data_IF_423751736901
#
_entry.id   IF_423751736901
#
_cell.length_a   1.000
_cell.length_b   1.000
_cell.length_c   1.000
_cell.angle_alpha   90.00
_cell.angle_beta   90.00
_cell.angle_gamma   90.00
#
_symmetry.space_group_name_H-M   'P 1'
#
loop_
_entity.id
_entity.type
_entity.pdbx_description
1 polymer ?
#
# COMPACT_ATOMS: atom_id res chain seq x y z
N UNK A 1 -0.69 10.93 -18.92
CA UNK A 1 0.33 11.49 -17.80
C UNK A 1 0.88 9.92 -16.94
N UNK A 2 2.41 10.19 -16.45
CA UNK A 2 2.47 8.84 -15.91
C UNK A 2 2.03 8.24 -14.44
N UNK A 3 1.95 7.60 -14.52
CA UNK A 3 1.21 7.20 -12.28
C UNK A 3 2.39 7.46 -11.60
N UNK A 4 2.06 8.26 -10.41
CA UNK A 4 2.71 8.89 -9.90
C UNK A 4 2.76 7.10 -8.73
N UNK A 5 4.06 6.83 -8.47
CA UNK A 5 3.96 6.02 -7.51
C UNK A 5 5.67 6.09 -6.47
N UNK A 6 5.50 5.12 -5.70
CA UNK A 6 6.72 5.16 -4.42
C UNK A 6 8.07 4.33 -5.71
N UNK A 7 8.81 4.83 -5.29
CA UNK A 7 10.18 3.90 -5.65
C UNK A 7 11.25 3.52 -4.46
N UNK A 8 11.01 2.12 -4.53
CA UNK A 8 11.74 1.52 -3.67
C UNK A 8 13.24 1.13 -3.50
N UNK A 9 14.12 1.18 -2.59
CA UNK A 9 15.33 1.29 -2.70
C UNK A 9 15.66 -0.29 -1.17
N UNK A 10 15.40 -1.06 -1.73
CA UNK A 10 16.14 -2.29 -0.31
C UNK A 10 17.13 -2.17 0.67
N UNK A 11 17.85 -1.53 -0.22
CA UNK A 11 19.36 -2.28 0.08
C UNK A 11 19.73 -0.89 1.16
N UNK A 12 19.03 0.69 1.19
CA UNK A 12 18.68 1.48 2.19
C UNK A 12 17.72 0.92 3.36
N UNK A 13 17.32 0.06 3.04
CA UNK A 13 16.11 0.03 4.31
C UNK A 13 16.84 -0.66 5.58
N UNK A 14 16.55 0.20 6.62
CA UNK A 14 16.94 -0.38 7.87
C UNK A 14 16.19 -1.08 8.84
N UNK A 15 14.78 -1.50 8.14
CA UNK A 15 13.91 -2.25 8.99
C UNK A 15 13.14 -1.57 10.20
N UNK A 16 13.46 -0.23 10.13
CA UNK A 16 12.43 0.65 11.56
C UNK A 16 11.41 0.66 11.41
N UNK A 17 10.58 0.21 10.58
CA UNK A 17 9.00 0.72 10.82
C UNK A 17 8.06 1.09 10.86
N UNK A 18 8.89 2.37 10.86
CA UNK A 18 8.61 4.14 11.00
C UNK A 18 7.59 4.36 9.39
N UNK A 19 7.57 3.88 8.69
CA UNK A 19 6.61 4.12 7.29
C UNK A 19 5.73 3.19 7.30
N UNK A 20 5.81 1.93 8.70
CA UNK A 20 4.40 1.30 8.95
C UNK A 20 3.71 1.49 9.75
N UNK A 21 4.24 2.18 10.87
CA UNK A 21 3.40 3.17 12.02
C UNK A 21 3.06 4.39 11.48
N UNK A 22 3.55 5.54 10.73
CA UNK A 22 3.53 6.65 10.18
C UNK A 22 1.58 6.09 9.24
N UNK A 23 2.19 4.96 8.62
CA UNK A 23 0.93 4.75 7.80
C UNK A 23 -0.35 4.26 8.40
N UNK A 24 -0.36 4.12 9.89
CA UNK A 24 -1.83 3.66 10.53
C UNK A 24 -2.18 4.65 11.31
N UNK A 25 -0.94 5.36 11.78
CA UNK A 25 -1.28 6.60 12.72
C UNK A 25 -1.99 7.18 11.29
N UNK A 26 -1.80 7.66 9.93
CA UNK A 26 -2.63 9.26 8.99
C UNK A 26 -3.94 8.26 9.17
N UNK A 27 -4.05 7.08 8.90
CA UNK A 27 -5.33 6.12 7.92
C UNK A 27 -6.26 6.02 9.01
N UNK A 28 -5.93 5.32 10.51
CA UNK A 28 -6.35 4.76 11.13
C UNK A 28 -6.25 5.18 12.40
N UNK A 29 -5.74 6.23 12.46
CA UNK A 29 -5.54 6.97 13.52
C UNK A 29 -4.62 6.05 15.03
N UNK A 30 -4.48 5.09 14.88
CA UNK A 30 -3.70 4.14 15.55
C UNK A 30 -2.64 3.57 15.45
N UNK A 31 -1.45 3.12 16.13
CA UNK A 31 -0.25 2.26 15.64
C UNK A 31 -0.70 0.47 15.83
N UNK A 32 -1.14 0.51 14.07
CA UNK A 32 -1.48 -1.05 14.56
C UNK A 32 -0.83 -1.74 13.20
N UNK A 33 0.41 -2.60 13.05
CA UNK A 33 0.72 -2.72 11.76
C UNK A 33 0.29 -3.75 10.75
N UNK A 34 -0.84 -4.87 11.48
CA UNK A 34 -1.74 -5.63 10.74
C UNK A 34 -2.64 -4.11 9.92
N UNK A 35 -2.63 -3.42 9.88
CA UNK A 35 -3.63 -2.60 9.75
C UNK A 35 -3.06 -1.29 8.18
N UNK A 36 -1.32 -1.07 8.64
CA UNK A 36 -0.98 -0.64 7.25
C UNK A 36 -1.45 -1.12 6.07
N UNK A 37 -0.96 -0.47 5.06
CA UNK A 37 -0.73 -0.05 4.09
C UNK A 37 0.25 -0.68 3.00
N UNK A 38 1.74 -0.30 4.43
CA UNK A 38 2.81 -1.04 3.97
C UNK A 38 3.75 -2.06 4.55
N UNK A 39 4.12 -2.98 4.40
CA UNK A 39 4.74 -3.49 5.23
C UNK A 39 6.33 -3.71 5.14
N UNK A 40 6.91 -4.12 6.30
CA UNK A 40 8.68 -4.48 6.15
C UNK A 40 8.71 -5.68 6.35
N UNK A 41 9.03 -6.78 5.68
CA UNK A 41 9.57 -8.03 5.97
C UNK A 41 10.86 -7.95 5.91
N UNK A 42 11.68 -8.77 7.57
CA UNK A 42 12.80 -9.48 7.48
C UNK A 42 12.88 -10.40 6.67
N UNK A 43 14.11 -10.64 5.74
CA UNK A 43 14.37 -11.48 4.75
C UNK A 43 16.11 -11.95 5.44
N UNK A 44 16.56 -13.01 5.27
CA UNK A 44 18.29 -13.51 4.97
C UNK A 44 18.76 -12.20 5.84
N UNK A 45 19.64 -12.80 5.92
CA UNK A 45 20.92 -11.73 6.72
C UNK A 45 20.81 -10.10 6.47
N UNK A 46 19.74 -10.05 7.25
CA UNK A 46 19.60 -9.05 8.04
C UNK A 46 19.14 -7.53 6.60
N UNK A 47 18.95 -8.34 5.82
CA UNK A 47 18.00 -7.65 4.52
C UNK A 47 16.62 -7.37 4.85
N UNK A 48 15.80 -6.32 4.41
CA UNK A 48 14.43 -6.18 4.48
C UNK A 48 13.83 -5.96 3.50
N UNK A 49 12.62 -6.63 3.16
CA UNK A 49 12.02 -6.30 1.77
C UNK A 49 10.64 -5.37 2.25
N UNK A 50 10.57 -4.31 1.40
CA UNK A 50 9.29 -3.45 1.28
C UNK A 50 8.41 -3.91 0.53
N UNK A 51 7.16 -4.46 1.15
CA UNK A 51 5.87 -4.67 0.40
C UNK A 51 5.13 -3.66 0.44
N UNK A 52 4.39 -2.86 -0.82
CA UNK A 52 3.51 -1.69 -0.92
C UNK A 52 3.05 -1.99 -2.48
N UNK A 53 2.19 -0.98 -2.30
CA UNK A 53 1.42 -0.99 -3.80
C UNK A 53 2.06 -0.40 -5.03
N UNK A 54 2.25 -1.08 -6.06
CA UNK A 54 3.29 -1.09 -7.06
C UNK A 54 2.53 0.22 -7.99
N UNK A 55 0.93 0.99 -8.18
CA UNK A 55 0.20 1.60 -8.98
C UNK A 55 0.40 0.96 -10.56
N UNK A 56 0.03 -0.42 -10.55
CA UNK A 56 0.37 -0.96 -11.71
C UNK A 56 -0.48 -0.19 -12.87
N UNK A 57 -0.25 0.01 -13.88
CA UNK A 57 -0.51 0.30 -15.13
C UNK A 57 -1.93 -0.04 -15.59
N UNK A 58 -1.76 -1.54 -15.80
CA UNK A 58 -2.74 -2.67 -15.85
C UNK A 58 -3.27 -3.72 -14.87
N UNK A 59 -4.23 -2.57 -13.37
CA UNK A 59 -4.48 -3.31 -12.67
C UNK A 59 -5.25 -4.57 -12.23
N UNK A 60 -4.63 -5.74 -12.11
CA UNK A 60 -5.37 -6.84 -12.26
C UNK A 60 -6.57 -6.82 -10.56
N UNK A 61 -5.95 -5.91 -10.01
CA UNK A 61 -6.87 -6.52 -8.97
C UNK A 61 -8.26 -5.58 -9.46
N UNK A 62 -8.61 -4.43 -9.76
CA UNK A 62 -9.46 -3.72 -10.44
C UNK A 62 -10.18 -4.71 -11.18
N UNK A 63 -9.85 -5.06 -11.95
CA UNK A 63 -10.39 -6.39 -12.96
C UNK A 63 -10.83 -7.64 -12.60
N UNK A 64 -10.28 -7.55 -11.05
CA UNK A 64 -10.91 -8.84 -10.18
C UNK A 64 -11.97 -8.41 -9.12
N UNK A 65 -12.10 -7.18 -8.86
CA UNK A 65 -13.40 -6.81 -8.06
C UNK A 65 -14.69 -7.31 -8.40
N UNK A 66 -15.44 -8.05 -8.19
CA UNK A 66 -16.32 -8.27 -8.56
C UNK A 66 -17.80 -7.15 -8.57
N UNK A 67 -17.48 -6.54 -7.82
CA UNK A 67 -18.32 -5.27 -6.81
C UNK A 67 -17.94 -3.58 -7.19
N UNK A 68 -16.97 -3.73 -8.23
CA UNK A 68 -16.62 -2.31 -8.78
C UNK A 68 -15.89 -1.49 -7.31
N UNK A 69 -14.82 -2.25 -6.21
CA UNK A 69 -14.71 -1.53 -5.00
C UNK A 69 -13.25 -0.95 -5.01
N UNK A 70 -12.45 -1.41 -6.40
CA UNK A 70 -11.19 -0.77 -6.83
C UNK A 70 -11.39 -0.21 -7.67
N UNK A 71 -11.21 1.08 -7.67
CA UNK A 71 -11.55 1.94 -9.37
C UNK A 71 -10.56 2.84 -9.15
N UNK A 72 -9.93 3.33 -10.47
CA UNK A 72 -9.25 4.30 -10.82
C UNK A 72 -9.60 5.76 -10.41
N UNK A 73 -8.89 6.24 -9.75
CA UNK A 73 -8.64 7.79 -9.18
C UNK A 73 -8.34 8.46 -10.37
N UNK A 74 -9.39 9.63 -10.64
CA UNK A 74 -9.60 10.35 -11.91
C UNK A 74 -8.43 11.52 -11.55
N UNK A 75 -8.29 12.09 -10.63
CA UNK A 75 -7.39 12.81 -10.52
C UNK A 75 -5.56 12.46 -10.26
N UNK A 76 -5.70 11.50 -9.67
CA UNK A 76 -4.10 10.54 -9.70
C UNK A 76 -3.86 9.52 -10.22
N UNK A 77 -4.60 8.99 -11.08
CA UNK A 77 -4.57 7.92 -12.35
C UNK A 77 -4.21 6.76 -11.73
N UNK A 78 -4.54 6.70 -10.36
CA UNK A 78 -4.13 5.14 -9.18
C UNK A 78 -5.24 4.49 -8.94
N UNK A 79 -5.51 3.25 -8.97
CA UNK A 79 -6.03 2.74 -8.61
C UNK A 79 -6.47 2.83 -6.71
N UNK A 80 -7.61 2.83 -6.30
CA UNK A 80 -7.77 3.09 -4.86
C UNK A 80 -9.09 1.66 -4.81
N UNK A 81 -9.45 2.01 -3.12
CA UNK A 81 -10.41 1.27 -2.41
C UNK A 81 -11.78 2.08 -2.04
N UNK A 82 -12.90 2.04 -2.80
CA UNK A 82 -14.04 2.47 -1.99
C UNK A 82 -14.27 1.35 -1.24
N UNK A 83 -14.20 1.75 0.22
CA UNK A 83 -14.48 0.72 1.51
C UNK A 83 -15.82 0.66 1.42
N UNK A 84 -16.83 1.51 1.37
CA UNK A 84 -17.88 1.59 1.31
C UNK A 84 -18.70 0.56 -0.03
N UNK A 85 -18.30 0.46 -0.84
CA UNK A 85 -18.64 -0.69 -1.76
C UNK A 85 -17.66 -2.22 -1.72
N UNK A 86 -16.75 -1.66 -1.04
CA UNK A 86 -15.90 -3.25 -0.55
C UNK A 86 -16.66 -4.56 -0.02
N UNK A 87 -17.16 -5.56 -0.17
CA UNK A 87 -17.29 -6.79 0.21
C UNK A 87 -16.72 -7.98 1.17
N UNK A 88 -14.80 -7.06 1.64
CA UNK A 88 -14.27 -7.99 2.30
C UNK A 88 -13.66 -9.68 1.55
N UNK A 89 -14.61 -9.96 0.05
CA UNK A 89 -14.19 -11.24 -0.40
C UNK A 89 -12.58 -11.46 -0.82
N UNK A 90 -11.65 -10.71 -0.77
CA UNK A 90 -10.36 -11.20 -0.80
C UNK A 90 -9.95 -11.42 -2.51
N UNK A 91 -10.76 -11.44 -3.11
CA UNK A 91 -10.30 -11.50 -4.71
C UNK A 91 -9.24 -10.75 -5.32
N UNK A 92 -9.00 -9.41 -4.83
CA UNK A 92 -8.07 -8.34 -5.13
C UNK A 92 -7.03 -9.07 -4.39
N UNK A 93 -6.96 -9.29 -3.34
CA UNK A 93 -5.71 -9.66 -2.56
C UNK A 93 -5.18 -11.17 -3.50
N UNK A 94 -5.85 -12.16 -3.88
CA UNK A 94 -4.94 -13.16 -4.54
C UNK A 94 -4.80 -12.70 -6.03
N UNK A 95 -5.66 -11.67 -6.88
CA UNK A 95 -5.35 -11.47 -7.95
C UNK A 95 -4.05 -10.16 -7.77
N UNK A 96 -3.37 -9.91 -6.68
CA UNK A 96 -2.03 -8.88 -6.84
C UNK A 96 -0.96 -9.59 -6.96
N UNK A 97 0.20 -9.59 -8.11
CA UNK A 97 1.00 -10.47 -7.72
C UNK A 97 2.12 -9.75 -7.22
N UNK A 98 2.27 -8.43 -6.45
CA UNK A 98 3.08 -7.91 -5.60
C UNK A 98 2.89 -8.11 -3.76
N UNK A 99 1.64 -8.77 -3.95
CA UNK A 99 0.99 -9.51 -2.33
C UNK A 99 0.79 -8.13 -1.92
N UNK A 100 0.59 -6.89 -2.17
CA UNK A 100 0.48 -5.51 -1.24
C UNK A 100 -1.20 -5.18 -1.31
N UNK A 101 -2.07 -5.59 -1.23
CA UNK A 101 -3.30 -5.59 -0.75
C UNK A 101 -3.47 -6.73 0.37
N UNK A 102 -4.16 -6.40 1.69
CA UNK A 102 -4.46 -7.62 2.41
C UNK A 102 -5.96 -6.78 3.00
N UNK A 103 -6.69 -7.63 3.87
CA UNK A 103 -8.04 -7.66 4.30
C UNK A 103 -7.43 -6.90 5.65
N UNK A 104 -7.76 -5.58 6.11
CA UNK A 104 -8.21 -4.93 7.33
C UNK A 104 -8.60 -5.90 8.36
N UNK A 105 -7.93 -6.42 9.49
CA UNK A 105 -8.45 -7.03 10.38
C UNK A 105 -9.65 -6.49 11.25
N UNK A 106 -9.95 -5.21 11.05
CA UNK A 106 -10.92 -4.31 12.27
C UNK A 106 -12.09 -4.09 11.12
N UNK A 107 -11.80 -3.26 10.02
CA UNK A 107 -12.68 -3.03 8.79
C UNK A 107 -13.72 -4.10 8.23
N UNK A 108 -12.94 -5.15 8.14
CA UNK A 108 -12.85 -6.38 7.19
C UNK A 108 -12.77 -5.97 5.53
N UNK A 109 -12.19 -4.75 5.00
CA UNK A 109 -12.62 -4.34 4.12
C UNK A 109 -10.55 -4.29 3.27
N UNK A 110 -10.66 -4.24 1.71
CA UNK A 110 -9.94 -4.44 1.39
C UNK A 110 -8.84 -2.82 1.73
N UNK A 111 -7.43 -3.63 2.10
CA UNK A 111 -6.45 -1.66 2.27
C UNK A 111 -5.56 -2.35 1.13
N UNK A 112 -4.63 -1.33 0.78
CA UNK A 112 -3.58 -0.71 -0.05
C UNK A 112 -3.26 0.47 -0.39
N UNK A 113 -2.08 0.88 -0.79
CA UNK A 113 -1.40 2.24 -0.67
C UNK A 113 -2.46 3.08 -1.30
N UNK A 114 -2.73 4.10 -1.29
CA UNK A 114 -3.19 4.79 -1.87
C UNK A 114 -2.44 6.24 -2.54
N UNK A 115 -1.23 6.04 -2.20
CA UNK A 115 -0.23 7.38 -2.13
C UNK A 115 -0.70 8.20 -1.28
N UNK A 116 -1.28 8.40 -0.27
CA UNK A 116 -1.80 9.27 0.74
C UNK A 116 -2.04 10.85 -0.18
N UNK A 117 -3.09 9.94 -0.94
CA UNK A 117 -3.65 10.79 -2.36
C UNK A 117 -2.57 12.14 -2.47
N UNK A 118 -1.83 11.74 -3.03
CA UNK A 118 -0.03 12.51 -3.31
C UNK A 118 0.90 12.82 -2.44
N UNK A 119 0.44 12.56 -1.28
CA UNK A 119 1.72 13.37 -0.23
C UNK A 119 1.93 11.63 0.44
N UNK A 120 2.74 11.02 0.05
CA UNK A 120 2.72 10.02 0.93
C UNK A 120 4.00 10.41 2.08
N UNK A 121 3.27 10.11 3.25
CA UNK A 121 3.98 10.31 4.93
C UNK A 121 4.75 8.76 5.07
N UNK A 122 5.31 7.85 4.35
CA UNK A 122 5.89 6.89 4.76
C UNK A 122 7.40 7.90 4.11
N UNK A 123 7.38 8.47 3.08
CA UNK A 123 8.03 8.87 2.13
C UNK A 123 9.27 10.24 3.17
N UNK A 124 8.25 11.30 3.78
CA UNK A 124 8.68 12.18 4.60
C UNK A 124 9.33 11.60 5.73
N UNK A 125 8.81 10.55 6.53
CA UNK A 125 9.53 10.10 7.69
C UNK A 125 10.73 8.90 7.58
N UNK A 126 10.92 8.40 6.30
CA UNK A 126 12.18 7.30 5.84
C UNK A 126 13.16 8.37 5.53
N UNK A 127 13.81 8.06 6.64
CA UNK A 127 15.67 9.10 7.28
C UNK A 127 16.57 8.20 6.41
N UNK A 128 16.46 7.26 6.20
CA UNK A 128 17.44 6.32 5.34
C UNK A 128 16.75 6.29 4.20
N UNK A 129 15.82 7.00 3.07
CA UNK A 129 15.68 7.17 1.70
C UNK A 129 15.48 5.94 1.05
N UNK A 130 15.06 5.02 2.07
CA UNK A 130 14.61 3.71 1.13
C UNK A 130 13.44 3.63 0.03
N UNK A 131 12.55 4.71 0.67
CA UNK A 131 11.17 5.31 0.08
C UNK A 131 11.15 6.27 -0.28
N UNK A 132 11.06 6.65 -2.02
CA UNK A 132 11.43 7.48 -2.43
C UNK A 132 9.76 8.12 -3.31
N UNK A 133 8.82 9.56 -3.53
CA UNK A 133 8.23 9.55 -4.06
C UNK A 133 8.48 10.52 -5.63
N UNK A 134 7.38 9.61 -6.70
CA UNK A 134 7.68 10.12 -8.18
C UNK A 134 7.31 9.37 -9.00
#
# INVERSE_FOLDING_TARGET
MPRPKLKINPAKCTGCEMCVSVCTMVHEKVVNPKRSRIRIVKEKNFDFKIIVCMQCEDPACVKACPVNAIYIHEKLNIPIVDSEKCTGCGKCVEACPFKAIWIDPVTKKAIKCDLCMGDPQCVKYCSAEAITYG
#
